data_IF_320383672141
#
_entry.id   IF_320383672141
#
_cell.length_a   1.000
_cell.length_b   1.000
_cell.length_c   1.000
_cell.angle_alpha   90.00
_cell.angle_beta   90.00
_cell.angle_gamma   90.00
#
_symmetry.space_group_name_H-M   'P 1'
#
loop_
_entity.id
_entity.type
_entity.pdbx_description
1 polymer ?
#
# COMPACT_ATOMS: atom_id res chain seq x y z
N UNK A 1 -18.33 3.36 30.78
CA UNK A 1 -19.42 3.12 31.70
C UNK A 1 -18.03 3.74 33.12
N UNK A 2 -18.35 4.98 33.80
CA UNK A 2 -17.89 5.26 34.98
C UNK A 2 -18.23 6.63 35.50
N UNK A 3 -17.86 6.65 36.84
CA UNK A 3 -18.18 8.02 37.45
C UNK A 3 -17.13 9.03 37.65
N UNK A 4 -17.88 10.36 37.11
CA UNK A 4 -17.11 11.76 37.30
C UNK A 4 -17.68 13.11 37.89
N UNK A 5 -16.98 12.93 38.73
CA UNK A 5 -18.31 14.59 39.45
C UNK A 5 -19.57 14.19 40.01
N UNK A 6 -19.54 12.58 40.51
CA UNK A 6 -20.48 12.23 41.41
C UNK A 6 -21.57 11.96 40.01
N UNK A 7 -21.41 12.02 39.16
CA UNK A 7 -22.45 11.80 37.62
C UNK A 7 -21.94 10.59 37.35
N UNK A 8 -22.67 9.39 37.25
CA UNK A 8 -23.08 8.25 36.49
C UNK A 8 -23.20 8.27 35.10
N UNK A 9 -21.71 7.94 34.22
CA UNK A 9 -21.67 8.62 32.66
C UNK A 9 -21.40 6.88 31.98
N UNK A 10 -22.37 6.63 30.86
CA UNK A 10 -22.38 5.74 30.36
C UNK A 10 -21.81 6.53 28.73
N UNK A 11 -20.92 6.06 27.87
CA UNK A 11 -20.53 6.32 26.60
C UNK A 11 -20.52 4.82 25.77
N UNK A 12 -20.72 4.69 24.58
CA UNK A 12 -21.05 3.81 23.69
C UNK A 12 -21.77 3.79 22.63
N UNK A 13 -22.24 2.36 22.16
CA UNK A 13 -23.30 2.58 21.50
C UNK A 13 -24.76 2.12 22.11
N UNK A 14 -25.20 2.66 20.43
CA UNK A 14 -26.70 3.09 21.12
C UNK A 14 -27.81 1.44 21.68
N UNK A 15 -27.22 0.47 22.09
CA UNK A 15 -27.41 -0.57 22.74
C UNK A 15 -26.85 -0.90 23.78
N UNK A 16 -25.86 0.17 24.43
CA UNK A 16 -25.27 -0.25 25.54
C UNK A 16 -26.21 1.52 26.20
N UNK A 17 -26.64 2.48 25.63
CA UNK A 17 -26.64 3.72 26.16
C UNK A 17 -28.29 3.92 26.55
N UNK A 18 -28.61 3.61 27.77
CA UNK A 18 -30.31 3.64 27.85
C UNK A 18 -31.02 5.15 27.42
N UNK A 19 -31.98 4.76 26.97
CA UNK A 19 -32.61 6.00 26.57
C UNK A 19 -32.56 7.19 24.80
N UNK A 20 -31.78 6.31 24.21
CA UNK A 20 -31.58 6.13 22.72
C UNK A 20 -32.73 5.79 21.78
N UNK A 21 -33.41 6.70 21.15
CA UNK A 21 -34.56 6.60 20.32
C UNK A 21 -33.82 5.89 18.93
N UNK A 22 -34.11 4.90 18.81
CA UNK A 22 -33.67 4.29 17.22
C UNK A 22 -33.68 5.25 16.47
N UNK A 23 -32.62 5.78 15.79
CA UNK A 23 -32.96 6.80 14.77
C UNK A 23 -31.97 5.98 13.58
N UNK A 24 -31.95 6.00 12.61
CA UNK A 24 -31.10 5.50 11.31
C UNK A 24 -29.88 5.80 11.34
N UNK A 25 -28.91 5.28 11.71
CA UNK A 25 -27.64 5.63 11.81
C UNK A 25 -27.12 5.75 10.51
N UNK A 26 -26.57 7.03 10.26
CA UNK A 26 -25.88 7.53 9.03
C UNK A 26 -24.51 7.47 9.21
N UNK A 27 -23.79 6.72 10.04
CA UNK A 27 -22.32 6.69 10.59
C UNK A 27 -22.11 5.68 11.89
N UNK A 28 -20.72 6.12 12.34
CA UNK A 28 -20.31 5.56 13.22
C UNK A 28 -20.59 6.34 14.34
N UNK A 29 -22.31 6.12 15.45
CA UNK A 29 -22.41 7.00 16.86
C UNK A 29 -21.70 6.51 17.87
N UNK A 30 -21.03 7.63 18.48
CA UNK A 30 -21.20 7.30 19.80
C UNK A 30 -22.11 7.77 21.08
N UNK A 31 -22.92 7.25 21.68
CA UNK A 31 -23.92 7.75 22.53
C UNK A 31 -23.35 7.95 24.11
N UNK A 32 -23.74 8.85 24.79
CA UNK A 32 -23.91 9.76 26.36
C UNK A 32 -25.16 9.55 26.52
N UNK A 33 -25.37 8.97 27.95
CA UNK A 33 -26.02 9.26 29.00
C UNK A 33 -25.36 9.52 30.12
N UNK A 34 -25.83 10.73 31.05
CA UNK A 34 -25.31 10.87 32.55
C UNK A 34 -26.99 10.68 33.29
N UNK A 35 -26.18 9.95 34.24
CA UNK A 35 -27.95 9.45 35.41
C UNK A 35 -28.32 8.80 34.60
N UNK A 36 -28.39 7.83 33.74
CA UNK A 36 -29.38 7.10 33.08
C UNK A 36 -30.34 8.33 32.45
N UNK A 37 -29.92 9.71 31.68
CA UNK A 37 -30.36 10.66 31.13
C UNK A 37 -29.63 10.33 29.75
N UNK A 38 -30.37 10.34 29.09
CA UNK A 38 -29.82 10.86 27.56
C UNK A 38 -29.33 12.44 27.25
N UNK A 39 -28.08 12.52 26.78
CA UNK A 39 -27.52 13.57 26.77
C UNK A 39 -27.16 13.84 24.93
N UNK A 40 -27.00 13.00 24.50
CA UNK A 40 -26.38 13.09 22.83
C UNK A 40 -25.86 12.24 22.22
N UNK A 41 -25.57 12.40 21.14
CA UNK A 41 -24.37 12.04 20.58
C UNK A 41 -23.10 12.58 19.35
N UNK A 42 -22.54 11.82 19.53
CA UNK A 42 -20.98 12.31 18.53
C UNK A 42 -21.45 11.27 17.47
N UNK A 43 -21.06 11.79 16.20
CA UNK A 43 -20.80 11.40 15.00
C UNK A 43 -19.61 11.42 14.82
N UNK A 44 -18.95 10.00 14.46
CA UNK A 44 -17.70 9.82 13.89
C UNK A 44 -17.43 9.90 12.66
N UNK A 45 -16.85 10.51 11.91
CA UNK A 45 -17.11 10.50 10.19
C UNK A 45 -15.63 10.19 9.89
N UNK A 46 -15.14 9.11 9.37
CA UNK A 46 -14.03 9.07 8.66
C UNK A 46 -13.14 9.82 7.46
N UNK A 47 -12.55 10.61 8.27
CA UNK A 47 -11.26 11.45 7.00
C UNK A 47 -10.78 10.53 6.13
N UNK A 48 -10.94 11.01 5.00
CA UNK A 48 -10.48 10.24 3.96
C UNK A 48 -9.08 11.05 3.91
N UNK A 49 -7.80 10.57 3.43
CA UNK A 49 -7.09 11.22 3.30
C UNK A 49 -6.93 11.67 1.70
N UNK A 50 -6.40 13.22 1.63
CA UNK A 50 -6.79 14.75 1.18
C UNK A 50 -5.91 13.99 -0.43
N UNK A 51 -6.51 13.79 -1.54
CA UNK A 51 -5.64 13.46 -2.65
C UNK A 51 -5.98 11.67 -2.93
N UNK A 52 -6.58 11.28 -1.83
CA UNK A 52 -7.04 9.48 -2.53
C UNK A 52 -7.76 9.32 -3.90
N UNK A 53 -8.82 10.22 -3.72
CA UNK A 53 -9.57 9.76 -5.03
C UNK A 53 -8.76 9.86 -6.52
N UNK A 54 -8.00 10.92 -6.69
CA UNK A 54 -6.99 11.61 -7.56
C UNK A 54 -6.13 10.25 -7.54
N UNK A 55 -5.69 9.39 -6.84
CA UNK A 55 -4.75 8.31 -6.50
C UNK A 55 -5.34 7.45 -7.08
N UNK A 56 -6.72 6.78 -6.56
CA UNK A 56 -7.48 5.74 -7.02
C UNK A 56 -8.14 5.96 -9.06
N UNK A 57 -8.18 6.87 -8.96
CA UNK A 57 -8.29 7.15 -10.89
C UNK A 57 -6.96 6.95 -11.36
N UNK A 58 -5.83 7.07 -10.78
CA UNK A 58 -4.77 6.99 -11.79
C UNK A 58 -4.09 5.37 -11.80
N UNK A 59 -4.34 5.30 -10.49
CA UNK A 59 -4.10 3.08 -10.45
C UNK A 59 -4.96 2.53 -10.82
N UNK A 60 -6.52 3.04 -11.45
CA UNK A 60 -7.57 2.15 -12.36
C UNK A 60 -6.84 1.76 -13.57
N UNK A 61 -5.97 2.66 -14.18
CA UNK A 61 -5.24 2.54 -14.99
C UNK A 61 -4.33 1.48 -15.17
N UNK A 62 -3.75 0.95 -14.04
CA UNK A 62 -2.85 -0.06 -14.49
C UNK A 62 -2.96 -1.14 -13.71
N UNK A 63 -4.27 -1.50 -13.11
CA UNK A 63 -5.10 -2.58 -11.58
C UNK A 63 -5.85 -2.10 -11.63
N UNK A 64 -6.71 -3.77 -11.30
CA UNK A 64 -8.05 -3.73 -10.74
C UNK A 64 -8.11 -3.15 -9.37
N UNK A 65 -8.95 -2.52 -8.74
CA UNK A 65 -8.90 -1.73 -7.37
C UNK A 65 -9.98 -2.92 -6.61
N UNK A 66 -9.87 -3.49 -5.30
CA UNK A 66 -10.72 -3.45 -4.64
C UNK A 66 -10.92 -3.40 -2.81
N UNK A 67 -11.56 -2.59 -2.70
CA UNK A 67 -11.40 -2.56 -1.03
C UNK A 67 -12.55 -3.14 0.04
N UNK A 68 -11.44 -3.54 0.89
CA UNK A 68 -11.58 -4.38 2.12
C UNK A 68 -11.85 -4.14 3.35
N UNK A 69 -13.43 -4.13 3.84
CA UNK A 69 -12.98 -3.04 4.76
C UNK A 69 -13.34 -3.99 6.07
N UNK A 70 -13.33 -3.48 7.51
CA UNK A 70 -13.79 -4.02 8.90
C UNK A 70 -15.08 -3.30 8.83
N UNK A 71 -15.32 -2.53 9.01
CA UNK A 71 -16.26 -1.74 9.37
C UNK A 71 -17.48 -1.74 8.28
N UNK A 72 -18.73 -1.43 9.32
CA UNK A 72 -20.26 -1.75 8.28
C UNK A 72 -20.32 -0.50 6.95
N UNK A 73 -21.20 -0.82 5.99
CA UNK A 73 -21.91 -0.40 5.03
C UNK A 73 -22.19 1.45 4.79
N UNK A 74 -21.71 2.08 6.02
CA UNK A 74 -22.27 3.13 6.73
C UNK A 74 -21.58 3.99 5.66
N UNK A 75 -20.28 3.63 5.40
CA UNK A 75 -19.16 4.51 4.75
C UNK A 75 -19.48 4.24 3.24
N UNK A 76 -20.00 3.65 2.56
CA UNK A 76 -20.29 2.99 1.42
C UNK A 76 -20.56 4.17 0.46
N UNK A 77 -21.72 4.71 0.46
CA UNK A 77 -21.64 5.81 -0.52
C UNK A 77 -20.71 6.97 -0.63
N UNK A 78 -20.12 7.26 0.46
CA UNK A 78 -18.67 7.82 0.53
C UNK A 78 -17.61 7.74 0.08
N UNK A 79 -17.64 6.40 0.22
CA UNK A 79 -16.29 5.67 -0.68
C UNK A 79 -16.50 5.50 -1.76
N UNK A 80 -17.79 5.13 -2.72
CA UNK A 80 -18.54 5.43 -4.25
C UNK A 80 -17.82 6.80 -5.30
N UNK A 81 -17.89 7.53 -3.75
CA UNK A 81 -17.25 9.29 -4.50
C UNK A 81 -15.91 9.21 -4.51
N UNK A 82 -15.27 8.74 -4.10
CA UNK A 82 -13.77 8.62 -3.86
C UNK A 82 -12.85 7.60 -4.84
N UNK A 83 -14.28 6.12 -5.28
CA UNK A 83 -13.09 5.36 -6.04
C UNK A 83 -13.90 5.56 -7.47
N UNK A 84 -13.41 4.83 -8.53
CA UNK A 84 -13.34 4.28 -9.99
C UNK A 84 -15.18 3.96 -9.48
N UNK A 85 -15.90 3.88 -10.47
CA UNK A 85 -16.95 3.15 -10.92
C UNK A 85 -16.77 2.03 -10.48
N UNK A 86 -18.07 0.85 -10.06
CA UNK A 86 -17.31 -0.20 -10.56
C UNK A 86 -16.41 -0.91 -9.62
N UNK A 87 -15.91 -0.55 -8.79
CA UNK A 87 -14.51 -1.09 -7.57
C UNK A 87 -15.59 -2.05 -6.94
N UNK A 88 -14.97 -2.89 -7.04
CA UNK A 88 -15.96 -3.93 -5.90
C UNK A 88 -15.47 -3.50 -4.09
N UNK A 89 -15.94 -3.05 -3.40
CA UNK A 89 -16.54 -3.55 -1.71
C UNK A 89 -16.86 -4.55 -0.82
N UNK A 90 -15.98 -4.44 -0.17
CA UNK A 90 -16.62 -5.99 0.69
C UNK A 90 -16.44 -5.06 1.86
N UNK A 91 -17.22 -4.93 3.10
CA UNK A 91 -17.73 -4.66 4.27
C UNK A 91 -17.90 -6.13 5.23
N UNK A 92 -17.58 -5.37 6.82
CA UNK A 92 -17.85 -6.18 7.60
C UNK A 92 -16.56 -7.48 7.32
N UNK A 93 -15.47 -7.56 6.89
CA UNK A 93 -14.47 -8.39 6.87
C UNK A 93 -13.65 -8.79 7.92
N UNK A 94 -13.61 -9.60 8.56
CA UNK A 94 -12.40 -9.63 9.47
C UNK A 94 -11.32 -10.24 8.79
N UNK A 95 -10.12 -9.67 9.73
CA UNK A 95 -8.70 -10.35 9.05
C UNK A 95 -8.57 -11.79 8.62
N UNK A 96 -9.27 -12.49 8.90
CA UNK A 96 -9.39 -13.92 8.23
C UNK A 96 -10.24 -13.96 6.66
N UNK A 97 -11.18 -13.24 6.66
CA UNK A 97 -11.62 -13.30 5.28
C UNK A 97 -10.94 -12.05 4.31
N UNK A 98 -10.38 -11.65 5.36
CA UNK A 98 -9.07 -10.57 3.71
C UNK A 98 -8.14 -11.22 3.59
N UNK A 99 -7.23 -12.40 4.72
CA UNK A 99 -6.82 -13.19 4.10
C UNK A 99 -6.80 -14.42 3.09
N UNK A 100 -8.36 -14.55 3.16
CA UNK A 100 -8.76 -15.59 2.11
C UNK A 100 -9.14 -15.25 0.79
N UNK A 101 -9.72 -14.03 0.75
CA UNK A 101 -9.99 -13.09 -0.26
C UNK A 101 -8.88 -12.94 -1.20
N UNK A 102 -7.33 -12.33 -0.45
CA UNK A 102 -6.02 -12.40 -1.07
C UNK A 102 -5.61 -13.90 -1.68
N UNK A 103 -5.51 -14.65 -0.37
CA UNK A 103 -5.64 -15.96 -1.15
C UNK A 103 -6.65 -16.82 -2.57
N UNK A 104 -7.68 -16.37 -2.68
CA UNK A 104 -8.55 -16.38 -3.68
C UNK A 104 -8.10 -15.58 -4.79
N UNK A 105 -7.75 -14.78 -5.07
CA UNK A 105 -7.40 -13.69 -6.26
C UNK A 105 -5.76 -14.55 -6.99
N UNK A 106 -5.09 -14.83 -6.02
CA UNK A 106 -3.78 -15.70 -6.28
C UNK A 106 -4.34 -16.71 -6.61
N UNK A 107 -5.32 -17.63 -6.43
CA UNK A 107 -5.93 -18.80 -7.27
C UNK A 107 -6.45 -18.67 -8.44
N UNK A 108 -7.16 -18.00 -8.70
CA UNK A 108 -7.12 -17.12 -9.86
C UNK A 108 -6.21 -16.77 -10.45
N UNK A 109 -5.39 -16.23 -10.32
CA UNK A 109 -3.64 -15.94 -10.98
C UNK A 109 -3.35 -14.90 -11.31
N UNK A 110 -4.05 -13.99 -10.31
CA UNK A 110 -4.00 -12.14 -9.92
C UNK A 110 -2.31 -12.04 -8.83
N UNK A 111 -1.74 -11.27 -9.52
CA UNK A 111 -0.77 -11.10 -8.80
C UNK A 111 -1.28 -9.76 -7.62
N UNK A 112 -1.21 -10.04 -6.43
CA UNK A 112 -1.87 -9.07 -5.42
C UNK A 112 -1.14 -7.75 -4.77
N UNK A 113 -1.25 -6.97 -4.43
CA UNK A 113 -0.86 -5.81 -3.80
C UNK A 113 -1.61 -5.45 -3.03
N UNK A 114 -1.62 -5.79 -1.94
CA UNK A 114 -2.51 -5.29 -0.61
C UNK A 114 -1.74 -4.07 0.27
N UNK A 115 -2.96 -3.21 0.54
CA UNK A 115 -2.59 -1.47 1.04
C UNK A 115 -3.29 -1.71 2.36
N UNK A 116 -2.58 -1.79 3.73
CA UNK A 116 -3.75 -1.91 5.21
C UNK A 116 -2.91 -1.30 6.10
N UNK A 117 -3.38 -0.92 7.11
CA UNK A 117 -3.33 -0.33 8.37
C UNK A 117 -2.02 -1.23 9.34
N UNK A 118 -1.48 -2.64 8.63
CA UNK A 118 -0.59 -3.37 9.25
C UNK A 118 -1.09 -4.29 10.44
N UNK A 119 -2.20 -3.88 11.12
CA UNK A 119 -2.41 -4.73 12.61
C UNK A 119 -3.60 -5.84 12.06
N UNK A 120 -4.83 -4.89 11.78
CA UNK A 120 -5.52 -5.90 11.62
C UNK A 120 -5.59 -6.49 10.28
N UNK A 121 -4.52 -6.24 9.12
CA UNK A 121 -4.48 -6.85 7.96
C UNK A 121 -3.29 -7.28 7.92
N UNK A 122 -2.15 -7.99 9.28
CA UNK A 122 -1.09 -8.48 8.89
C UNK A 122 -1.24 -9.93 8.15
N UNK A 123 -1.91 -10.78 8.10
CA UNK A 123 -2.19 -12.07 7.64
C UNK A 123 -2.38 -11.61 5.79
N UNK A 124 -3.42 -11.09 5.45
CA UNK A 124 -3.60 -10.27 4.00
C UNK A 124 -2.15 -9.59 3.52
N UNK A 125 -1.56 -8.44 4.36
CA UNK A 125 -0.23 -8.34 3.94
C UNK A 125 0.97 -9.10 3.71
N UNK A 126 0.83 -10.17 4.33
CA UNK A 126 2.20 -11.14 4.27
C UNK A 126 1.52 -12.19 3.20
N UNK A 127 0.44 -11.77 3.07
CA UNK A 127 0.11 -13.23 1.94
C UNK A 127 -0.09 -12.47 0.51
N UNK A 128 0.15 -11.77 -0.06
CA UNK A 128 -0.09 -10.88 -0.67
C UNK A 128 1.47 -10.64 -1.73
N UNK A 129 1.70 -10.72 -3.05
CA UNK A 129 2.77 -10.62 -3.58
C UNK A 129 3.53 -9.51 -3.06
N UNK A 130 2.73 -8.45 -2.67
CA UNK A 130 3.35 -7.39 -2.05
C UNK A 130 3.04 -6.62 -1.24
N UNK A 131 3.09 -6.79 0.18
CA UNK A 131 2.19 -5.91 1.27
C UNK A 131 2.48 -5.04 1.36
N UNK A 132 2.05 -3.75 1.60
CA UNK A 132 2.54 -2.13 2.04
C UNK A 132 1.53 -1.78 3.09
N UNK A 133 2.36 -2.07 4.68
CA UNK A 133 1.57 -1.23 5.68
C UNK A 133 1.51 0.53 5.43
N UNK A 134 0.48 1.11 5.61
CA UNK A 134 0.27 2.16 5.75
C UNK A 134 0.66 3.18 6.98
N UNK A 135 1.69 4.01 7.80
CA UNK A 135 1.78 4.04 9.26
C UNK A 135 1.51 5.60 9.29
N UNK A 136 1.13 6.28 10.07
CA UNK A 136 1.93 7.93 10.38
C UNK A 136 3.08 7.59 11.11
N UNK A 137 3.39 6.58 11.84
CA UNK A 137 5.14 6.41 12.47
C UNK A 137 5.73 5.19 12.19
N UNK A 138 6.53 5.62 11.12
CA UNK A 138 7.34 4.51 10.58
C UNK A 138 8.14 3.96 11.38
N UNK A 139 8.10 4.30 12.46
CA UNK A 139 8.51 3.18 13.98
C UNK A 139 8.33 2.47 14.27
N UNK A 140 6.78 2.55 14.09
CA UNK A 140 5.58 1.30 14.31
C UNK A 140 6.16 0.07 13.53
N UNK A 141 6.86 -0.56 13.77
CA UNK A 141 7.48 -2.09 13.15
C UNK A 141 6.75 -2.73 12.82
N UNK A 142 5.54 -3.54 11.85
CA UNK A 142 5.17 -4.13 11.50
C UNK A 142 5.48 -5.76 10.75
N UNK A 143 5.86 -6.54 11.70
CA UNK A 143 6.78 -7.74 10.88
C UNK A 143 6.13 -8.17 9.53
N UNK A 144 4.90 -7.96 9.16
CA UNK A 144 4.18 -8.75 7.99
C UNK A 144 4.07 -8.21 6.88
N UNK A 145 4.96 -6.84 6.59
CA UNK A 145 4.65 -6.25 5.24
C UNK A 145 6.20 -6.30 4.54
N UNK A 146 6.16 -5.77 3.03
CA UNK A 146 7.30 -5.83 2.52
C UNK A 146 7.74 -4.39 2.67
N UNK A 147 6.83 -3.50 2.80
CA UNK A 147 7.38 -2.52 2.93
C UNK A 147 6.47 -1.26 3.63
N UNK A 148 6.79 0.04 4.71
CA UNK A 148 5.99 0.66 4.97
C UNK A 148 5.73 1.99 4.39
N UNK A 149 4.66 2.63 4.29
CA UNK A 149 4.64 3.71 3.39
C UNK A 149 4.39 4.83 4.72
N UNK A 150 4.74 5.90 4.61
CA UNK A 150 4.38 7.51 5.28
C UNK A 150 3.25 7.68 4.87
N UNK A 151 2.09 7.85 5.32
CA UNK A 151 0.41 7.79 5.49
C UNK A 151 0.52 9.38 4.70
N UNK A 152 1.21 10.24 5.31
CA UNK A 152 1.69 11.89 3.88
C UNK A 152 1.83 11.41 2.87
N UNK A 153 2.32 10.31 2.69
CA UNK A 153 3.14 10.22 0.98
C UNK A 153 2.17 9.30 0.31
N UNK A 154 0.87 8.55 0.98
CA UNK A 154 -0.34 7.99 0.40
C UNK A 154 -0.52 8.05 -0.95
N UNK A 155 -0.82 9.16 -1.02
CA UNK A 155 -1.30 10.12 -2.68
C UNK A 155 -0.42 10.01 -3.48
N UNK A 156 0.75 9.33 -3.46
CA UNK A 156 1.81 9.47 -4.34
C UNK A 156 2.48 7.83 -4.80
N UNK A 157 1.57 7.18 -3.90
CA UNK A 157 1.32 5.09 -4.20
C UNK A 157 1.87 5.10 -5.50
N UNK A 158 1.30 5.45 -6.84
CA UNK A 158 1.13 5.72 -7.92
C UNK A 158 2.71 5.81 -8.67
N UNK A 159 3.28 6.92 -8.05
CA UNK A 159 4.21 7.83 -8.75
C UNK A 159 5.61 6.59 -8.04
N UNK A 160 5.88 5.96 -6.76
CA UNK A 160 6.28 5.07 -6.21
C UNK A 160 6.16 3.50 -7.18
N UNK A 161 4.88 3.14 -7.37
CA UNK A 161 4.80 1.84 -8.33
C UNK A 161 6.04 2.43 -9.67
N UNK A 162 5.06 3.46 -10.05
CA UNK A 162 5.31 4.03 -11.53
C UNK A 162 7.52 3.91 -11.85
N UNK A 163 8.00 4.16 -10.10
CA UNK A 163 9.26 4.32 -10.24
C UNK A 163 10.39 2.87 -10.13
N UNK A 164 9.52 2.08 -9.31
CA UNK A 164 9.79 0.85 -9.19
C UNK A 164 9.80 0.20 -10.90
N UNK A 165 8.98 0.09 -11.38
CA UNK A 165 9.05 -0.26 -12.86
C UNK A 165 10.14 0.15 -13.25
N UNK A 166 10.35 1.39 -13.39
CA UNK A 166 11.83 2.23 -13.85
C UNK A 166 12.76 1.83 -14.17
N UNK A 167 12.92 1.73 -12.31
CA UNK A 167 13.85 0.70 -11.67
C UNK A 167 14.15 -0.52 -12.24
N UNK A 168 13.15 -1.59 -12.39
CA UNK A 168 13.70 -2.99 -13.37
C UNK A 168 14.17 -2.69 -14.77
N UNK A 169 13.66 -1.60 -15.22
CA UNK A 169 13.77 -1.67 -16.89
C UNK A 169 15.75 -1.54 -16.42
N UNK A 170 15.94 0.04 -15.74
CA UNK A 170 17.50 0.06 -15.72
C UNK A 170 17.76 -1.19 -15.31
N UNK A 171 17.52 -2.04 -14.76
CA UNK A 171 17.94 -3.33 -14.19
C UNK A 171 18.42 -4.28 -15.18
N UNK A 172 16.92 -4.68 -16.28
CA UNK A 172 17.56 -5.24 -17.46
C UNK A 172 18.28 -4.49 -18.59
N UNK A 173 18.25 -3.59 -18.34
CA UNK A 173 19.77 -3.19 -19.46
C UNK A 173 20.44 -3.11 -19.30
N UNK A 174 20.67 -2.90 -17.91
CA UNK A 174 22.22 -3.30 -17.11
C UNK A 174 22.92 -4.97 -17.06
N UNK A 175 21.97 -5.77 -17.59
CA UNK A 175 21.86 -7.17 -17.23
C UNK A 175 22.53 -7.63 -19.35
N UNK A 176 21.54 -6.46 -19.90
CA UNK A 176 22.09 -6.40 -21.54
C UNK A 176 23.62 -6.37 -21.95
N UNK A 177 23.72 -4.83 -21.29
CA UNK A 177 25.02 -4.03 -21.24
C UNK A 177 26.20 -5.49 -20.60
N UNK A 178 25.74 -5.83 -19.53
CA UNK A 178 27.14 -6.69 -19.29
C UNK A 178 27.07 -8.30 -19.82
N UNK A 179 25.72 -8.69 -20.35
CA UNK A 179 25.64 -9.99 -21.50
C UNK A 179 26.72 -9.37 -22.60
N UNK A 180 26.50 -8.10 -23.10
CA UNK A 180 27.24 -7.85 -24.38
C UNK A 180 28.62 -7.82 -24.33
N UNK A 181 29.19 -7.57 -23.12
CA UNK A 181 30.39 -7.50 -22.97
C UNK A 181 31.19 -8.43 -22.48
N UNK A 182 30.81 -9.76 -22.58
CA UNK A 182 31.23 -11.16 -21.98
C UNK A 182 30.84 -11.89 -23.51
N UNK A 183 29.98 -11.41 -24.31
CA UNK A 183 30.13 -11.83 -25.70
C UNK A 183 31.05 -11.42 -26.38
N UNK A 184 31.64 -10.23 -26.26
CA UNK A 184 32.41 -9.45 -26.68
C UNK A 184 33.98 -10.24 -26.55
N UNK A 185 34.11 -10.36 -25.32
CA UNK A 185 34.95 -11.10 -24.35
C UNK A 185 35.12 -12.40 -25.07
N UNK A 186 34.21 -13.27 -24.99
CA UNK A 186 34.25 -14.97 -25.24
C UNK A 186 34.54 -14.73 -27.11
N UNK A 187 34.28 -14.04 -27.90
CA UNK A 187 34.69 -14.01 -29.34
C UNK A 187 36.14 -13.92 -29.28
N UNK A 188 37.02 -12.87 -28.85
CA UNK A 188 38.13 -12.17 -28.58
C UNK A 188 39.01 -13.88 -28.15
N UNK A 189 38.07 -14.63 -27.08
CA UNK A 189 38.98 -15.59 -26.03
C UNK A 189 38.89 -16.82 -27.73
N UNK A 190 37.55 -17.15 -28.05
CA UNK A 190 37.33 -17.99 -29.26
C UNK A 190 38.32 -17.85 -30.29
N UNK A 191 38.58 -16.61 -30.96
CA UNK A 191 39.50 -16.50 -31.99
C UNK A 191 41.22 -16.13 -31.38
N UNK A 192 41.11 -16.58 -30.46
CA UNK A 192 42.70 -16.56 -29.89
C UNK A 192 43.35 -15.33 -29.99
N UNK A 193 42.48 -13.99 -30.26
CA UNK A 193 42.91 -12.55 -30.52
C UNK A 193 43.07 -12.00 -28.91
N UNK A 194 42.41 -13.26 -27.82
CA UNK A 194 42.62 -12.19 -26.12
C UNK A 194 43.66 -11.94 -25.85
N UNK A 195 44.36 -11.00 -26.37
CA UNK A 195 45.77 -10.31 -25.28
C UNK A 195 45.51 -10.38 -23.93
N UNK A 196 46.22 -10.72 -23.14
CA UNK A 196 46.03 -10.35 -21.64
C UNK A 196 45.90 -8.70 -21.36
N UNK A 197 46.62 -7.98 -21.76
CA UNK A 197 46.22 -6.49 -22.18
C UNK A 197 44.93 -6.19 -22.23
N UNK A 198 44.05 -6.99 -23.29
CA UNK A 198 42.78 -6.69 -23.56
C UNK A 198 41.76 -7.37 -22.19
N UNK A 199 41.84 -8.33 -22.25
CA UNK A 199 41.37 -8.90 -20.87
C UNK A 199 41.08 -7.95 -19.67
N UNK A 200 42.69 -7.38 -19.71
CA UNK A 200 42.70 -6.43 -18.49
C UNK A 200 42.06 -5.09 -18.36
N UNK A 201 41.74 -4.86 -19.39
CA UNK A 201 40.76 -3.96 -20.01
C UNK A 201 39.78 -3.49 -19.91
N UNK A 202 39.02 -4.76 -20.64
CA UNK A 202 37.54 -5.57 -20.60
C UNK A 202 36.87 -5.29 -19.64
N UNK A 203 37.60 -5.82 -18.74
CA UNK A 203 36.86 -6.05 -16.75
C UNK A 203 36.70 -4.83 -16.09
N UNK A 204 37.43 -4.30 -16.11
CA UNK A 204 37.23 -3.06 -15.47
C UNK A 204 36.47 -2.03 -16.02
N UNK A 205 36.59 -1.94 -17.32
CA UNK A 205 35.57 -1.17 -18.30
C UNK A 205 34.19 -1.34 -17.83
N UNK A 206 33.89 -2.61 -18.13
CA UNK A 206 32.36 -3.51 -17.91
C UNK A 206 31.84 -3.21 -16.70
N UNK A 207 32.14 -2.86 -15.43
CA UNK A 207 31.83 -3.00 -14.33
C UNK A 207 31.78 -1.29 -13.87
N UNK A 208 32.91 -1.24 -14.74
CA UNK A 208 32.73 1.06 -14.08
C UNK A 208 31.58 1.84 -15.14
N UNK A 209 31.66 1.18 -16.65
CA UNK A 209 30.07 1.43 -17.56
C UNK A 209 28.97 1.06 -16.89
N UNK A 210 28.87 -0.54 -16.32
CA UNK A 210 27.53 -0.71 -15.46
C UNK A 210 26.61 0.22 -14.40
N UNK A 211 28.12 0.46 -13.42
CA UNK A 211 27.93 1.75 -12.51
C UNK A 211 27.68 3.03 -12.89
N UNK A 212 28.19 3.14 -13.33
CA UNK A 212 27.91 4.84 -13.95
C UNK A 212 26.92 4.98 -14.45
N UNK A 213 26.48 4.04 -15.45
CA UNK A 213 24.50 3.90 -16.43
C UNK A 213 24.06 3.65 -15.17
N UNK A 214 24.06 2.82 -14.21
CA UNK A 214 22.77 2.75 -13.25
C UNK A 214 22.97 3.86 -11.92
N UNK A 215 23.87 4.31 -11.59
CA UNK A 215 23.88 5.49 -11.06
C UNK A 215 23.23 6.46 -11.64
N UNK A 216 23.81 7.33 -12.85
CA UNK A 216 23.08 8.25 -13.58
C UNK A 216 21.39 8.09 -13.58
N UNK A 217 20.96 6.57 -14.47
CA UNK A 217 19.84 6.50 -14.36
C UNK A 217 19.03 6.41 -13.23
N UNK A 218 19.34 5.83 -12.18
CA UNK A 218 18.75 5.96 -10.67
C UNK A 218 18.11 7.93 -10.37
N UNK A 219 19.42 7.92 -10.44
CA UNK A 219 19.04 9.66 -9.76
C UNK A 219 18.49 10.33 -11.01
N UNK A 220 18.46 10.01 -12.35
CA UNK A 220 17.51 10.84 -13.01
C UNK A 220 16.05 10.30 -12.69
N UNK A 221 15.67 9.52 -12.42
CA UNK A 221 14.36 8.72 -11.93
C UNK A 221 14.01 9.52 -10.63
N UNK A 222 15.24 9.33 -10.14
CA UNK A 222 14.97 10.09 -8.52
C UNK A 222 14.67 11.16 -8.23
N UNK A 223 14.86 12.21 -9.12
CA UNK A 223 15.03 13.50 -9.48
C UNK A 223 13.41 13.86 -9.59
N UNK A 224 12.35 12.89 -10.10
CA UNK A 224 11.08 13.35 -10.35
C UNK A 224 10.11 12.90 -9.05
N UNK A 225 10.61 12.30 -8.09
CA UNK A 225 9.81 12.11 -6.94
C UNK A 225 10.15 13.14 -5.78
N UNK A 226 11.29 13.53 -5.80
CA UNK A 226 11.41 15.10 -4.73
C UNK A 226 10.34 16.47 -5.23
#
# INVERSE_FOLDING_TARGET
EGRAAGQHIRVGSSGFVKGVKETEATGSEVHVSSNDTYKGRFTIQNGYRDGAGKLFERLEKDCDLAVLSGDNESEKARLQELLPPLTPMYFNQKPREKLEFVRQLQREGKEVLMVGDGLNDAGALAQSQVGIAVSEDANLFTPACDAILDSRQFSNLDLLLGTTRKAMKIIYISFAFSLLYNLVGLYFAVTGQLQPVIAAILMPLSSITIVAFTTVATNWIGRKIR
#
